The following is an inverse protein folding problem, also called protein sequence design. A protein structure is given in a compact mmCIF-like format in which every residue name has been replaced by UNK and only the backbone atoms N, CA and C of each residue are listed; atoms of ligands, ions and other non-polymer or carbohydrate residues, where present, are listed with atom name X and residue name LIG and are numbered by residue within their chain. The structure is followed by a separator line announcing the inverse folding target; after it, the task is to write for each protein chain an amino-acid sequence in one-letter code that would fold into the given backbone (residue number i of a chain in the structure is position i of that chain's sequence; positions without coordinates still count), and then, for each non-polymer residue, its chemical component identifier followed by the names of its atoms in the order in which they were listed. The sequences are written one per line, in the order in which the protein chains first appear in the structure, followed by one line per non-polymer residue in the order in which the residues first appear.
data_IF_792053826694
#
_entry.id   IF_792053826694
#
_cell.length_a   1.000
_cell.length_b   1.000
_cell.length_c   1.000
_cell.angle_alpha   90.00
_cell.angle_beta   90.00
_cell.angle_gamma   90.00
#
_symmetry.space_group_name_H-M   'P 1'
#
loop_
_entity.id
_entity.type
_entity.pdbx_description
1 polymer ?
#
# COMPACT_ATOMS: atom_id res chain seq x y z
N UNK A 1 -12.21 -46.58 37.73
CA UNK A 1 -11.94 -46.65 36.70
C UNK A 1 -11.44 -45.06 36.24
N UNK A 2 -10.36 -44.54 36.38
CA UNK A 2 -10.25 -43.09 36.06
C UNK A 2 -10.31 -42.24 34.71
N UNK A 3 -11.03 -41.32 34.70
CA UNK A 3 -10.82 -40.07 33.67
C UNK A 3 -10.40 -38.85 34.30
N UNK A 4 -8.67 -38.36 34.21
CA UNK A 4 -8.49 -37.30 34.35
C UNK A 4 -8.64 -36.29 33.47
N UNK A 5 -9.05 -35.37 33.95
CA UNK A 5 -8.63 -33.66 33.61
C UNK A 5 -6.79 -33.17 33.23
N UNK A 6 -6.91 -33.04 32.04
CA UNK A 6 -5.59 -32.70 31.95
C UNK A 6 -5.56 -31.07 31.63
N UNK A 7 -5.47 -30.41 32.87
CA UNK A 7 -5.17 -29.27 32.74
C UNK A 7 -3.39 -28.55 32.34
N UNK A 8 -3.46 -27.27 31.70
CA UNK A 8 -2.49 -27.38 31.02
C UNK A 8 -1.96 -25.89 31.55
N UNK A 9 -0.69 -26.47 32.91
CA UNK A 9 -0.74 -25.01 33.76
C UNK A 9 0.51 -24.51 33.02
N UNK A 10 0.74 -22.87 32.34
CA UNK A 10 1.86 -22.59 31.87
C UNK A 10 2.98 -21.75 32.94
N UNK A 11 4.21 -22.65 32.75
CA UNK A 11 5.04 -22.05 33.21
C UNK A 11 5.78 -20.81 32.30
N UNK A 12 5.75 -19.71 32.69
CA UNK A 12 6.94 -18.46 32.26
C UNK A 12 8.03 -18.80 32.97
N UNK A 13 8.85 -19.07 31.91
CA UNK A 13 10.37 -18.78 32.41
C UNK A 13 10.70 -17.18 31.90
N UNK A 14 10.86 -16.60 32.75
CA UNK A 14 11.24 -15.06 32.54
C UNK A 14 13.01 -15.41 33.31
N UNK A 15 13.29 -15.22 31.79
CA UNK A 15 14.87 -14.85 31.10
C UNK A 15 15.35 -13.40 31.59
N UNK A 16 16.08 -13.34 32.51
CA UNK A 16 16.28 -11.48 32.35
C UNK A 16 17.89 -11.55 32.01
N UNK A 17 17.53 -10.41 30.78
CA UNK A 17 19.37 -10.25 30.54
C UNK A 17 19.15 -9.04 30.23
N UNK A 18 20.55 -8.04 31.27
CA UNK A 18 20.56 -6.79 31.23
C UNK A 18 21.34 -6.86 29.55
N UNK A 19 21.16 -5.89 28.94
CA UNK A 19 22.24 -5.63 28.21
C UNK A 19 23.27 -4.13 28.00
N UNK A 20 24.30 -4.34 28.61
CA UNK A 20 25.11 -2.88 28.68
C UNK A 20 25.26 -1.67 26.49
N UNK A 21 25.54 -0.76 27.11
CA UNK A 21 25.83 0.02 25.80
C UNK A 21 26.94 -0.27 24.81
N UNK A 22 26.71 -0.65 24.16
CA UNK A 22 28.30 -0.38 23.02
C UNK A 22 28.02 -1.11 21.42
N UNK A 23 28.21 -0.14 20.52
CA UNK A 23 28.82 -0.49 19.01
C UNK A 23 27.93 -2.12 18.03
N UNK A 24 26.71 -1.14 17.14
CA UNK A 24 26.57 -1.76 15.90
C UNK A 24 27.11 -2.72 15.50
N UNK A 25 26.17 -3.60 15.22
CA UNK A 25 25.25 -4.15 13.44
C UNK A 25 24.06 -4.84 13.75
N UNK A 26 22.98 -4.29 13.07
CA UNK A 26 21.96 -4.97 12.98
C UNK A 26 21.99 -6.07 11.83
N UNK A 27 21.02 -7.18 12.78
CA UNK A 27 21.09 -9.01 12.38
C UNK A 27 19.52 -8.80 12.46
N UNK A 28 18.80 -8.93 11.19
CA UNK A 28 17.11 -9.15 11.12
C UNK A 28 17.29 -10.42 12.20
N UNK A 29 16.53 -10.77 12.93
CA UNK A 29 15.89 -11.78 13.41
C UNK A 29 15.06 -12.34 12.73
N UNK A 30 15.22 -14.11 12.73
CA UNK A 30 14.66 -15.50 12.19
C UNK A 30 12.86 -14.97 13.07
N UNK A 31 12.13 -15.20 12.23
CA UNK A 31 10.73 -16.00 12.45
C UNK A 31 10.79 -17.10 13.39
N UNK A 32 10.11 -17.63 14.60
CA UNK A 32 9.97 -19.06 15.03
C UNK A 32 9.10 -20.10 13.69
N UNK A 33 9.62 -20.93 13.45
CA UNK A 33 9.65 -21.80 12.62
C UNK A 33 8.37 -22.92 13.48
N UNK A 34 7.27 -22.55 12.39
CA UNK A 34 6.40 -23.74 13.07
C UNK A 34 6.59 -25.34 12.54
N UNK A 35 7.33 -25.89 13.32
CA UNK A 35 7.54 -27.51 12.73
C UNK A 35 6.46 -28.21 12.25
N UNK A 36 5.77 -28.24 11.32
CA UNK A 36 4.78 -29.90 10.82
C UNK A 36 5.33 -31.06 10.87
N UNK A 37 6.11 -31.85 11.45
CA UNK A 37 6.15 -32.98 11.52
C UNK A 37 5.83 -34.03 10.07
N UNK A 38 5.52 -34.00 9.36
CA UNK A 38 4.82 -35.40 8.91
C UNK A 38 5.92 -36.50 8.35
N UNK A 39 5.81 -37.45 9.08
CA UNK A 39 6.98 -38.58 9.48
C UNK A 39 6.11 -39.78 8.16
N UNK A 40 7.03 -39.93 7.11
CA UNK A 40 7.04 -41.01 5.94
C UNK A 40 8.11 -41.28 6.32
N UNK A 41 8.34 -42.79 6.19
CA UNK A 41 9.25 -43.48 6.63
C UNK A 41 9.95 -44.10 5.43
N UNK A 42 11.28 -44.19 4.77
CA UNK A 42 11.35 -44.83 3.16
C UNK A 42 12.59 -45.46 3.32
N UNK A 43 13.41 -45.89 3.89
CA UNK A 43 15.08 -46.65 3.14
C UNK A 43 14.92 -46.90 1.97
N UNK A 44 15.96 -46.64 1.50
CA UNK A 44 17.05 -47.45 1.00
C UNK A 44 17.95 -46.90 0.21
N UNK A 45 19.06 -47.79 0.44
CA UNK A 45 20.68 -47.73 -0.10
C UNK A 45 21.46 -46.76 -1.13
N UNK A 46 22.70 -46.52 -0.98
CA UNK A 46 23.78 -46.55 -1.67
C UNK A 46 23.90 -46.93 -2.56
N UNK A 47 24.20 -45.98 -3.56
CA UNK A 47 24.72 -46.93 -5.06
C UNK A 47 25.86 -45.56 -5.86
N UNK A 48 27.27 -46.37 -6.08
CA UNK A 48 27.83 -45.36 -6.69
C UNK A 48 27.69 -45.54 -7.74
N UNK A 49 27.72 -44.45 -9.04
CA UNK A 49 27.63 -44.84 -10.26
C UNK A 49 29.22 -44.10 -10.46
N UNK A 50 29.59 -45.34 -11.55
CA UNK A 50 31.11 -45.33 -11.84
C UNK A 50 31.06 -44.58 -13.62
N UNK A 51 32.27 -43.41 -13.33
CA UNK A 51 32.18 -42.71 -14.48
C UNK A 51 33.39 -43.91 -15.45
N UNK A 52 32.87 -43.90 -16.84
CA UNK A 52 33.36 -45.03 -17.56
C UNK A 52 33.88 -43.81 -19.18
N UNK A 53 34.33 -44.11 -20.19
CA UNK A 53 35.29 -43.09 -20.80
C UNK A 53 34.66 -43.49 -22.38
N UNK A 54 34.53 -41.66 -22.85
CA UNK A 54 33.92 -42.27 -24.44
C UNK A 54 35.11 -42.69 -25.43
N UNK A 55 34.33 -42.90 -26.07
CA UNK A 55 35.23 -43.62 -27.74
C UNK A 55 34.41 -42.83 -28.84
N UNK A 56 35.27 -42.37 -29.70
CA UNK A 56 34.70 -41.54 -30.48
C UNK A 56 34.68 -43.06 -31.88
N UNK A 57 32.68 -42.57 -32.66
CA UNK A 57 33.03 -43.24 -33.39
C UNK A 57 32.03 -42.26 -34.54
N UNK A 58 32.46 -41.84 -36.03
CA UNK A 58 31.97 -42.08 -37.14
C UNK A 58 30.49 -40.82 -37.81
N UNK A 59 30.82 -40.41 -38.43
CA UNK A 59 29.84 -39.89 -39.24
C UNK A 59 29.20 -40.55 -40.57
N UNK A 60 27.99 -40.93 -40.63
CA UNK A 60 27.09 -40.36 -41.86
C UNK A 60 26.78 -39.60 -42.20
N UNK A 61 26.71 -38.66 -43.77
CA UNK A 61 25.61 -37.96 -44.11
C UNK A 61 24.45 -38.16 -43.58
N UNK A 62 23.68 -37.11 -43.30
CA UNK A 62 22.29 -37.43 -42.81
C UNK A 62 21.65 -36.67 -43.59
N UNK A 63 20.48 -37.06 -44.77
CA UNK A 63 19.71 -36.46 -46.13
C UNK A 63 18.82 -35.59 -45.09
N UNK A 64 18.92 -33.99 -45.36
CA UNK A 64 17.87 -33.32 -45.05
C UNK A 64 16.39 -33.93 -45.35
N UNK A 65 15.86 -34.58 -44.49
CA UNK A 65 14.30 -34.63 -44.74
C UNK A 65 13.53 -33.31 -44.22
N UNK A 66 12.80 -32.58 -44.80
CA UNK A 66 12.23 -31.61 -44.02
C UNK A 66 10.68 -31.73 -43.67
N UNK A 67 10.47 -32.04 -41.87
CA UNK A 67 10.00 -32.14 -41.11
C UNK A 67 9.19 -31.33 -40.46
N UNK A 68 7.71 -30.57 -41.25
CA UNK A 68 7.47 -29.38 -40.55
C UNK A 68 6.06 -29.61 -39.67
N UNK A 69 6.77 -29.67 -38.10
CA UNK A 69 5.94 -29.87 -36.99
C UNK A 69 5.51 -28.14 -36.89
N UNK A 70 3.89 -28.12 -37.06
CA UNK A 70 3.57 -27.48 -36.34
C UNK A 70 3.15 -27.44 -35.09
N UNK A 71 3.86 -26.62 -34.08
CA UNK A 71 3.65 -26.60 -32.65
C UNK A 71 2.38 -25.51 -32.94
N UNK A 72 1.01 -26.02 -32.29
CA UNK A 72 0.21 -25.27 -32.05
C UNK A 72 0.32 -24.46 -31.13
N UNK A 73 0.32 -23.47 -30.90
CA UNK A 73 0.59 -22.70 -29.37
C UNK A 73 -0.82 -22.09 -29.17
N UNK A 74 -1.04 -23.13 -28.28
CA UNK A 74 -2.44 -22.17 -27.38
C UNK A 74 -2.74 -21.27 -26.85
N UNK A 75 -2.68 -20.13 -27.17
CA UNK A 75 -3.33 -18.58 -26.59
C UNK A 75 -4.30 -18.94 -25.53
N UNK A 76 -3.75 -19.14 -23.98
CA UNK A 76 -4.78 -18.92 -23.19
C UNK A 76 -4.90 -17.50 -22.97
N UNK A 77 -6.24 -16.91 -23.68
CA UNK A 77 -6.43 -15.46 -23.32
C UNK A 77 -6.81 -15.34 -21.79
N UNK A 78 -5.84 -14.92 -21.48
CA UNK A 78 -6.45 -14.31 -19.83
C UNK A 78 -7.73 -13.45 -20.25
N UNK A 79 -8.26 -13.61 -19.36
CA UNK A 79 -9.43 -13.01 -19.31
C UNK A 79 -9.04 -11.88 -18.57
N UNK A 80 -8.25 -10.60 -18.28
CA UNK A 80 -8.62 -9.41 -17.64
C UNK A 80 -9.97 -9.22 -16.71
N UNK A 81 -9.84 -9.43 -15.68
CA UNK A 81 -11.31 -9.01 -15.29
C UNK A 81 -10.88 -7.58 -15.67
N UNK A 82 -11.66 -6.46 -16.00
CA UNK A 82 -11.00 -5.57 -15.85
C UNK A 82 -11.64 -4.71 -14.09
N UNK A 83 -11.31 -4.15 -13.62
CA UNK A 83 -11.35 -4.00 -12.04
C UNK A 83 -12.70 -2.71 -12.46
N UNK A 84 -13.92 -3.39 -11.47
CA UNK A 84 -15.12 -2.94 -11.56
C UNK A 84 -15.25 -1.55 -10.67
N UNK A 85 -15.18 -0.42 -11.40
CA UNK A 85 -15.10 0.77 -11.57
C UNK A 85 -15.74 1.17 -9.74
N UNK A 86 -15.66 2.68 -9.40
CA UNK A 86 -16.55 2.89 -7.79
C UNK A 86 -18.13 2.59 -7.83
N UNK A 87 -18.83 2.32 -6.52
CA UNK A 87 -19.93 2.33 -6.31
C UNK A 87 -20.95 2.60 -7.42
N UNK A 88 -20.66 4.09 -7.95
CA UNK A 88 -21.66 4.66 -8.67
C UNK A 88 -20.57 5.10 -10.05
N UNK A 89 -21.34 5.07 -11.51
CA UNK A 89 -20.22 5.50 -12.48
C UNK A 89 -19.59 7.27 -12.87
N UNK A 90 -18.23 6.92 -12.76
CA UNK A 90 -17.74 8.17 -13.01
C UNK A 90 -17.62 8.38 -14.13
N UNK A 91 -17.80 9.67 -14.61
CA UNK A 91 -17.80 10.39 -16.17
C UNK A 91 -16.37 11.22 -16.15
N UNK A 92 -16.18 11.71 -16.96
CA UNK A 92 -15.20 12.83 -17.42
C UNK A 92 -15.29 14.58 -16.99
N UNK A 93 -16.58 14.25 -16.65
CA UNK A 93 -16.92 15.95 -15.63
C UNK A 93 -16.41 15.56 -14.39
N UNK A 94 -16.23 14.33 -13.81
CA UNK A 94 -15.58 14.24 -12.40
C UNK A 94 -14.24 14.30 -12.85
N UNK A 95 -13.62 15.40 -11.98
CA UNK A 95 -12.92 16.19 -12.39
C UNK A 95 -11.98 17.08 -10.94
N UNK A 96 -10.87 17.26 -11.19
CA UNK A 96 -9.81 17.79 -9.37
C UNK A 96 -9.75 19.17 -9.92
N UNK A 97 -9.82 20.47 -9.45
CA UNK A 97 -10.03 21.80 -9.59
C UNK A 97 -8.53 21.98 -9.50
N UNK A 98 -8.10 21.69 -10.33
CA UNK A 98 -6.08 21.73 -10.34
C UNK A 98 -5.77 23.21 -10.38
N UNK A 99 -5.09 23.96 -9.86
CA UNK A 99 -5.11 25.32 -10.35
C UNK A 99 -4.84 25.93 -11.44
N UNK A 100 -5.16 26.98 -12.41
CA UNK A 100 -4.26 27.56 -13.17
C UNK A 100 -3.10 27.87 -13.34
N UNK A 101 -2.15 27.69 -14.14
CA UNK A 101 -0.95 28.69 -14.28
C UNK A 101 0.01 27.98 -13.41
N UNK A 102 0.23 26.13 -13.36
CA UNK A 102 1.40 25.46 -12.50
C UNK A 102 1.07 24.29 -13.72
N UNK A 103 2.42 23.68 -13.41
CA UNK A 103 2.52 22.35 -14.55
C UNK A 103 3.27 21.23 -13.72
N UNK A 104 3.10 21.35 -12.42
CA UNK A 104 3.35 20.06 -11.44
C UNK A 104 2.35 19.03 -11.34
N UNK A 105 1.39 19.65 -11.30
CA UNK A 105 0.29 18.22 -11.69
C UNK A 105 -0.70 18.74 -12.63
N UNK A 106 -0.75 17.86 -13.07
CA UNK A 106 -1.39 17.39 -14.51
C UNK A 106 -2.33 16.73 -14.99
N UNK A 107 -3.81 16.70 -14.73
CA UNK A 107 -4.60 15.90 -14.50
C UNK A 107 -5.02 14.76 -16.33
N UNK A 108 -5.12 13.81 -15.91
CA UNK A 108 -5.76 13.03 -16.92
C UNK A 108 -7.04 13.79 -18.11
N UNK A 109 -7.10 13.65 -19.23
CA UNK A 109 -8.31 13.72 -20.03
C UNK A 109 -9.39 12.72 -19.92
N UNK A 110 -9.04 11.85 -19.12
CA UNK A 110 -10.33 10.48 -18.83
C UNK A 110 -11.17 10.42 -17.77
N UNK A 111 -11.84 9.85 -17.88
CA UNK A 111 -12.82 10.02 -16.62
C UNK A 111 -11.73 9.03 -15.04
N UNK A 112 -11.96 9.16 -13.87
CA UNK A 112 -11.33 8.60 -12.96
C UNK A 112 -11.98 7.20 -12.63
N UNK A 113 -11.24 6.07 -12.24
CA UNK A 113 -11.30 4.68 -11.80
C UNK A 113 -12.50 4.96 -10.48
N UNK A 114 -11.08 5.48 -10.00
CA UNK A 114 -12.10 5.85 -8.48
C UNK A 114 -11.58 7.15 -7.60
N UNK A 115 -12.81 7.58 -6.83
CA UNK A 115 -12.16 9.01 -6.24
C UNK A 115 -13.06 8.83 -4.67
N UNK A 116 -11.52 9.00 -4.11
CA UNK A 116 -12.16 8.91 -2.61
C UNK A 116 -11.61 9.90 -1.33
N UNK A 117 -12.40 9.59 -0.24
CA UNK A 117 -12.37 10.33 0.96
C UNK A 117 -11.11 9.63 1.62
N UNK A 118 -9.65 9.92 1.56
CA UNK A 118 -8.95 9.26 2.80
C UNK A 118 -8.69 10.16 4.29
N UNK A 119 -9.40 9.70 5.34
CA UNK A 119 -9.07 10.31 6.70
C UNK A 119 -8.26 9.27 6.93
N UNK A 120 -7.43 10.12 7.59
CA UNK A 120 -6.28 10.09 8.74
C UNK A 120 -4.75 10.80 9.37
N UNK A 121 -3.81 10.09 9.34
CA UNK A 121 -2.78 10.50 10.29
C UNK A 121 -1.73 10.68 9.19
N UNK A 122 -1.17 11.96 9.28
CA UNK A 122 0.47 12.11 8.41
C UNK A 122 1.74 12.02 9.88
N UNK A 123 2.23 10.87 9.64
CA UNK A 123 3.34 10.93 10.48
C UNK A 123 4.59 11.45 10.61
N UNK A 124 5.29 11.94 11.49
CA UNK A 124 6.25 12.56 11.23
C UNK A 124 7.46 12.63 12.55
N UNK A 125 8.48 12.33 12.35
CA UNK A 125 9.36 11.83 13.22
C UNK A 125 10.39 13.38 13.84
N UNK A 126 10.97 13.77 14.75
CA UNK A 126 11.37 14.76 15.14
C UNK A 126 13.00 14.55 14.90
N UNK A 127 13.90 15.27 13.92
CA UNK A 127 15.19 14.72 13.46
C UNK A 127 16.04 15.51 14.59
N UNK A 128 17.44 15.20 14.40
CA UNK A 128 18.48 15.84 15.69
C UNK A 128 18.63 17.60 15.10
N UNK A 129 17.98 18.33 14.04
CA UNK A 129 17.90 19.59 13.92
C UNK A 129 16.63 20.53 14.42
N UNK A 130 15.91 19.64 15.19
CA UNK A 130 14.97 20.03 15.71
C UNK A 130 13.73 20.77 14.74
N UNK A 131 13.29 19.70 14.04
CA UNK A 131 12.39 19.77 12.95
C UNK A 131 11.56 18.62 12.54
N UNK A 132 10.42 18.60 11.68
CA UNK A 132 9.69 17.24 11.47
C UNK A 132 10.21 16.80 10.22
N UNK A 133 10.41 15.40 10.12
CA UNK A 133 10.00 14.96 8.93
C UNK A 133 8.99 13.86 8.78
N UNK A 134 8.39 13.71 7.55
CA UNK A 134 7.35 12.59 7.45
C UNK A 134 8.13 11.51 7.02
N UNK A 135 7.76 10.82 7.69
CA UNK A 135 7.86 8.91 8.04
C UNK A 135 6.60 8.28 7.39
N UNK A 136 5.72 8.82 5.98
CA UNK A 136 4.79 8.53 5.83
C UNK A 136 3.67 8.74 6.66
N UNK A 137 2.45 8.28 6.46
CA UNK A 137 0.82 8.09 6.39
C UNK A 137 0.15 7.35 6.77
N UNK A 138 -0.65 7.33 7.43
CA UNK A 138 -1.95 6.01 7.63
C UNK A 138 -3.75 6.65 7.05
N UNK A 139 -4.40 5.86 6.55
CA UNK A 139 -5.86 6.59 6.47
C UNK A 139 -6.65 5.43 5.91
N UNK A 140 -7.70 5.62 6.07
CA UNK A 140 -9.15 4.76 5.58
C UNK A 140 -9.62 5.47 4.08
N UNK A 141 -10.06 5.02 3.19
CA UNK A 141 -10.38 5.24 2.05
C UNK A 141 -11.59 4.98 1.58
N UNK A 142 -12.56 6.45 1.85
CA UNK A 142 -13.87 5.88 1.32
C UNK A 142 -14.17 6.34 -0.34
N UNK A 143 -15.66 5.56 -0.54
CA UNK A 143 -15.86 5.44 -2.23
C UNK A 143 -16.49 6.95 -2.25
N UNK A 144 -16.08 8.31 -2.88
CA UNK A 144 -17.00 8.96 -3.01
C UNK A 144 -17.78 9.29 -4.53
N UNK A 145 -17.79 8.33 -5.06
CA UNK A 145 -18.51 7.76 -6.72
C UNK A 145 -19.97 8.48 -6.44
N UNK A 146 -20.67 8.05 -5.50
CA UNK A 146 -21.76 8.33 -5.44
C UNK A 146 -22.37 9.67 -5.13
N UNK A 147 -21.52 10.19 -4.73
CA UNK A 147 -21.53 11.67 -4.60
C UNK A 147 -20.74 12.82 -5.52
N UNK A 148 -20.32 12.32 -6.34
CA UNK A 148 -19.06 13.07 -7.47
C UNK A 148 -19.54 14.10 -8.03
N UNK A 149 -20.90 13.83 -8.40
CA UNK A 149 -21.72 14.85 -9.07
C UNK A 149 -23.19 16.07 -8.60
N UNK A 150 -22.71 16.08 -6.92
CA UNK A 150 -23.48 16.37 -5.83
C UNK A 150 -22.14 17.62 -5.51
N UNK A 151 -23.38 18.65 -4.90
CA UNK A 151 -22.42 19.89 -3.62
C UNK A 151 -21.80 19.32 -2.99
N UNK A 152 -22.59 18.14 -2.22
CA UNK A 152 -21.73 17.26 -1.15
C UNK A 152 -19.97 16.97 -1.45
N UNK A 153 -19.71 16.66 -2.50
CA UNK A 153 -18.28 16.20 -3.04
C UNK A 153 -17.82 17.67 -2.52
N UNK A 154 -18.16 18.92 -2.53
CA UNK A 154 -17.49 20.12 -2.82
C UNK A 154 -16.73 19.85 -1.24
N UNK A 155 -17.71 19.66 -0.33
CA UNK A 155 -17.45 20.06 1.27
C UNK A 155 -16.79 18.85 1.65
N UNK A 156 -17.16 17.71 1.34
CA UNK A 156 -16.70 16.83 2.00
C UNK A 156 -15.51 16.12 2.96
N UNK A 157 -14.55 16.86 2.73
CA UNK A 157 -12.76 16.80 2.67
C UNK A 157 -12.79 17.89 4.19
N UNK A 158 -13.90 19.16 3.95
CA UNK A 158 -13.92 19.88 5.46
C UNK A 158 -14.49 20.02 5.86
N UNK A 159 -16.10 18.96 5.93
CA UNK A 159 -16.58 18.20 7.07
C UNK A 159 -16.25 16.83 7.59
N UNK A 160 -15.43 15.67 7.06
CA UNK A 160 -14.72 15.26 7.47
C UNK A 160 -13.53 15.27 8.78
N UNK A 161 -12.49 16.69 7.87
CA UNK A 161 -11.94 16.86 9.08
C UNK A 161 -12.11 17.74 10.27
N UNK A 162 -14.12 18.42 10.22
CA UNK A 162 -14.14 18.91 10.99
C UNK A 162 -14.63 17.89 12.52
N UNK A 163 -15.52 16.69 11.72
CA UNK A 163 -15.44 15.59 12.06
C UNK A 163 -14.71 14.60 13.02
N UNK A 164 -13.53 14.67 12.08
CA UNK A 164 -12.07 13.84 12.69
C UNK A 164 -11.10 14.71 14.02
N UNK A 165 -11.18 16.07 13.51
CA UNK A 165 -10.84 16.44 14.86
C UNK A 165 -11.45 16.79 15.80
N UNK A 166 -12.78 17.05 16.34
CA UNK A 166 -13.69 16.86 16.88
C UNK A 166 -13.85 15.53 17.62
N UNK A 167 -13.25 13.89 16.83
CA UNK A 167 -13.48 13.01 17.07
C UNK A 167 -12.36 12.24 18.51
N UNK A 168 -12.87 12.17 19.97
CA UNK A 168 -12.09 11.54 21.06
C UNK A 168 -11.43 10.63 20.56
N UNK A 169 -10.01 9.95 21.20
CA UNK A 169 -9.37 9.19 21.24
C UNK A 169 -9.82 7.78 21.03
N UNK A 170 -9.63 6.81 20.14
CA UNK A 170 -10.24 5.62 19.50
C UNK A 170 -11.32 5.72 19.13
N UNK A 171 -11.76 6.88 18.18
CA UNK A 171 -12.58 6.63 17.57
C UNK A 171 -12.05 6.07 16.17
N UNK A 172 -12.45 5.26 15.35
CA UNK A 172 -11.68 4.89 13.86
C UNK A 172 -12.01 5.80 12.80
N UNK A 173 -11.04 5.77 11.68
CA UNK A 173 -11.66 6.55 10.87
C UNK A 173 -12.76 6.29 9.95
N UNK A 174 -13.39 4.85 10.45
CA UNK A 174 -14.61 4.61 9.49
C UNK A 174 -16.19 5.34 10.45
N UNK A 175 -16.09 5.46 11.49
CA UNK A 175 -16.92 6.11 12.37
C UNK A 175 -16.72 7.61 11.05
N UNK A 176 -15.85 8.24 11.09
CA UNK A 176 -15.76 9.48 10.20
C UNK A 176 -16.44 9.18 8.92
N UNK A 177 -16.15 8.19 8.11
CA UNK A 177 -16.89 8.29 7.03
C UNK A 177 -18.36 8.05 6.96
N UNK A 178 -18.67 6.81 7.65
CA UNK A 178 -19.89 6.77 7.83
C UNK A 178 -20.89 8.61 8.59
N UNK A 179 -20.19 9.66 9.64
CA UNK A 179 -20.81 10.13 9.74
C UNK A 179 -20.84 11.54 8.60
N UNK A 180 -20.00 11.87 7.57
CA UNK A 180 -19.97 12.30 6.70
C UNK A 180 -20.93 11.77 5.72
N UNK A 181 -21.84 10.65 5.75
CA UNK A 181 -22.06 10.65 4.75
C UNK A 181 -21.38 9.38 3.44
N UNK A 182 -20.68 9.24 3.44
CA UNK A 182 -19.46 8.22 2.63
C UNK A 182 -19.16 7.02 3.72
N UNK A 183 -19.99 5.58 3.71
CA UNK A 183 -19.81 4.78 4.84
C UNK A 183 -18.94 3.51 4.17
N UNK A 184 -19.10 3.35 2.59
CA UNK A 184 -18.31 2.69 2.09
C UNK A 184 -16.85 2.59 2.11
N UNK A 185 -16.14 1.71 2.77
CA UNK A 185 -14.48 1.42 2.79
C UNK A 185 -14.13 0.83 1.61
N UNK A 186 -13.35 1.60 0.63
CA UNK A 186 -12.05 1.09 -0.34
C UNK A 186 -11.43 -0.10 -0.04
N UNK A 187 -10.52 0.69 1.22
CA UNK A 187 -9.18 0.35 1.19
C UNK A 187 -8.60 1.30 2.42
N UNK A 188 -7.26 0.92 2.24
CA UNK A 188 -6.18 1.66 3.18
C UNK A 188 -5.07 2.61 2.38
N UNK A 189 -4.41 3.50 2.77
CA UNK A 189 -3.48 4.21 1.75
C UNK A 189 -2.61 4.60 3.34
N UNK A 190 -1.35 3.90 3.08
CA UNK A 190 -0.18 3.26 4.03
C UNK A 190 1.02 3.87 3.35
N UNK A 191 2.61 3.68 4.02
CA UNK A 191 3.24 4.06 3.52
C UNK A 191 4.48 2.86 3.30
N UNK A 192 5.01 1.95 2.85
CA UNK A 192 5.88 0.67 2.45
C UNK A 192 7.14 1.14 1.88
N UNK A 193 8.26 0.47 2.33
CA UNK A 193 9.68 0.50 2.34
C UNK A 193 9.42 0.60 0.31
N UNK A 194 10.57 1.27 -0.13
CA UNK A 194 10.43 1.03 -1.51
C UNK A 194 10.96 -0.02 -2.46
N UNK A 195 9.26 -0.59 -3.05
CA UNK A 195 9.84 -2.03 -3.79
C UNK A 195 11.47 -1.61 -4.80
N UNK A 196 11.73 -0.79 -5.48
CA UNK A 196 12.71 -0.28 -6.28
C UNK A 196 13.95 -0.31 -5.55
N UNK A 197 13.90 -1.19 -4.45
CA UNK A 197 15.14 -1.51 -3.62
C UNK A 197 16.46 0.08 -2.99
N UNK A 198 15.79 0.46 -2.84
CA UNK A 198 16.63 2.25 -2.36
C UNK A 198 16.79 1.77 -1.09
N UNK A 199 17.48 1.70 -0.41
CA UNK A 199 17.65 1.72 1.16
C UNK A 199 17.10 3.03 1.83
N UNK A 200 16.08 2.42 2.90
CA UNK A 200 15.56 3.68 3.54
C UNK A 200 14.32 4.65 2.80
N UNK A 201 15.01 4.02 1.59
CA UNK A 201 13.43 4.97 0.85
C UNK A 201 11.63 4.52 0.56
N UNK A 202 11.20 5.38 0.98
CA UNK A 202 9.32 4.84 1.40
C UNK A 202 8.49 4.81 -0.31
N UNK A 203 7.56 4.28 -0.15
CA UNK A 203 6.56 4.69 -1.41
C UNK A 203 5.07 4.56 -0.76
N UNK A 204 4.45 5.41 -1.49
CA UNK A 204 2.92 5.50 -0.63
C UNK A 204 2.16 4.41 -1.77
N UNK A 205 1.40 3.72 -0.98
CA UNK A 205 0.56 2.46 -1.38
C UNK A 205 -1.21 2.74 -1.20
N UNK A 206 -1.76 2.43 -1.92
CA UNK A 206 -3.18 2.21 -1.98
C UNK A 206 -3.67 0.99 -2.35
N UNK A 207 -4.13 0.47 -1.24
CA UNK A 207 -4.53 -1.16 -0.89
C UNK A 207 -6.05 -1.26 -0.79
N UNK A 208 -6.78 -2.14 -1.62
CA UNK A 208 -8.34 -2.17 -1.69
C UNK A 208 -8.14 -3.86 -1.59
N UNK A 209 -7.36 -4.77 -1.50
CA UNK A 209 -7.28 -6.44 -1.30
C UNK A 209 -7.71 -6.09 -0.20
N UNK A 210 -8.24 -5.94 0.80
CA UNK A 210 -8.51 -6.68 2.27
C UNK A 210 -10.01 -6.00 2.46
N UNK A 211 -10.57 -5.40 1.60
CA UNK A 211 -11.76 -4.24 2.07
C UNK A 211 -12.78 -4.46 1.10
N UNK A 212 -13.99 -4.24 1.29
CA UNK A 212 -15.11 -4.22 -0.02
C UNK A 212 -15.63 -5.05 -1.04
N UNK A 213 -15.48 -4.77 -2.12
CA UNK A 213 -15.39 -5.11 -2.94
C UNK A 213 -14.60 -6.10 -3.68
N UNK A 214 -13.38 -5.41 -3.05
CA UNK A 214 -12.24 -5.83 -3.79
C UNK A 214 -11.61 -6.82 -2.47
N UNK A 215 -12.03 -6.85 -2.09
CA UNK A 215 -11.25 -8.14 -0.76
C UNK A 215 -11.15 -9.34 -1.86
N UNK A 216 -9.51 -10.08 -1.30
CA UNK A 216 -9.27 -11.37 -1.89
C UNK A 216 -8.70 -11.10 -3.38
N UNK A 217 -8.76 -9.57 -4.26
CA UNK A 217 -8.29 -9.03 -5.21
C UNK A 217 -6.72 -8.66 -4.99
N UNK A 218 -5.53 -9.85 -5.09
CA UNK A 218 -4.81 -9.59 -5.11
C UNK A 218 -4.03 -8.27 -6.01
N UNK A 219 -4.67 -8.42 -7.07
CA UNK A 219 -4.12 -7.03 -7.90
C UNK A 219 -4.76 -5.63 -7.70
N UNK A 220 -5.84 -5.42 -6.97
CA UNK A 220 -6.32 -4.28 -6.26
C UNK A 220 -5.70 -3.21 -5.42
N UNK A 221 -4.48 -3.10 -6.22
CA UNK A 221 -3.79 -1.65 -4.94
C UNK A 221 -2.79 -1.16 -6.20
N UNK A 222 -1.93 -0.16 -5.55
CA UNK A 222 -1.54 0.40 -6.27
C UNK A 222 0.11 1.33 -5.30
N UNK A 223 1.24 1.32 -5.77
CA UNK A 223 2.17 1.66 -4.97
C UNK A 223 2.49 3.15 -6.57
N UNK A 224 2.86 4.47 -5.22
CA UNK A 224 3.01 5.40 -6.15
C UNK A 224 4.15 5.77 -6.06
N UNK A 225 4.75 6.53 -6.77
CA UNK A 225 6.18 7.32 -6.71
C UNK A 225 5.93 8.55 -6.92
N UNK A 226 6.50 9.76 -5.95
CA UNK A 226 6.00 11.65 -6.36
C UNK A 226 6.98 11.62 -7.33
N UNK A 227 5.63 11.99 -8.39
CA UNK A 227 6.28 13.55 -9.91
C UNK A 227 5.82 14.73 -9.39
N UNK A 228 5.52 15.22 -8.88
CA UNK A 228 4.61 16.88 -8.52
C UNK A 228 4.00 16.99 -7.49
N UNK A 229 4.46 18.33 -6.64
CA UNK A 229 3.57 18.57 -5.99
C UNK A 229 3.50 19.89 -5.56
N UNK A 230 2.26 20.80 -5.51
CA UNK A 230 2.07 22.14 -5.14
C UNK A 230 1.42 22.43 -3.59
N UNK A 231 1.69 23.51 -3.19
CA UNK A 231 1.26 24.10 -1.98
C UNK A 231 -0.43 24.00 -2.69
N UNK A 232 -1.58 23.61 -1.24
CA UNK A 232 -2.80 23.49 -1.38
C UNK A 232 -3.30 24.88 -1.70
N UNK A 233 -4.30 24.96 -3.24
CA UNK A 233 -4.93 26.19 -2.72
C UNK A 233 -5.63 26.93 -2.16
N UNK A 234 -5.75 28.24 -1.57
CA UNK A 234 -6.55 28.71 -0.81
C UNK A 234 -8.26 28.44 -1.46
N UNK A 235 -9.09 28.39 -0.33
CA UNK A 235 -9.40 28.11 1.43
C UNK A 235 -9.05 26.88 1.14
N UNK A 236 -7.57 26.22 1.66
CA UNK A 236 -7.89 25.47 2.74
C UNK A 236 -7.88 25.62 3.54
N UNK A 237 -9.21 24.83 4.17
CA UNK A 237 -9.99 25.08 5.19
C UNK A 237 -8.98 26.10 6.72
N UNK A 238 -8.06 25.71 6.94
CA UNK A 238 -6.72 26.30 7.97
C UNK A 238 -5.61 26.33 6.84
N UNK A 239 -5.15 27.43 6.65
CA UNK A 239 -3.72 27.91 6.33
C UNK A 239 -2.45 26.63 6.79
N UNK A 240 -2.47 25.57 7.65
CA UNK A 240 -1.87 23.92 7.48
C UNK A 240 -2.29 23.03 7.20
N UNK A 241 -2.58 23.05 5.85
CA UNK A 241 -2.61 21.77 4.98
C UNK A 241 -1.08 20.96 4.28
N UNK A 242 -1.49 19.96 4.43
CA UNK A 242 -0.48 19.58 3.10
C UNK A 242 -0.30 19.05 1.91
N UNK A 243 0.35 19.33 0.82
CA UNK A 243 0.33 19.54 -0.29
C UNK A 243 -0.17 19.50 -1.33
N UNK A 244 -1.06 19.21 -2.35
CA UNK A 244 -1.63 18.53 -3.01
C UNK A 244 -0.26 17.88 -4.00
N UNK A 245 -0.54 16.26 -4.31
CA UNK A 245 0.64 15.29 -5.03
C UNK A 245 -0.15 15.14 -6.01
N UNK A 246 1.43 14.43 -7.34
CA UNK A 246 0.67 13.82 -7.80
C UNK A 246 1.86 12.61 -8.19
N UNK A 247 1.34 11.49 -7.73
CA UNK A 247 2.02 10.11 -8.47
C UNK A 247 1.56 9.51 -9.71
N UNK A 248 2.82 8.97 -9.67
CA UNK A 248 2.75 8.13 -10.90
C UNK A 248 2.74 6.52 -10.57
N UNK A 249 1.96 5.38 -10.58
CA UNK A 249 1.99 4.04 -10.20
C UNK A 249 3.46 3.56 -10.44
N UNK A 250 4.38 3.02 -9.91
CA UNK A 250 5.78 2.13 -9.77
C UNK A 250 5.12 1.24 -11.27
N UNK A 251 5.83 0.73 -12.27
CA UNK A 251 5.12 -0.33 -13.03
C UNK A 251 5.51 -1.82 -12.30
N UNK A 252 4.23 -2.31 -12.50
CA UNK A 252 3.80 -3.54 -12.04
C UNK A 252 3.81 -4.03 -10.10
N UNK A 253 3.84 -2.71 -9.76
CA UNK A 253 3.19 -2.51 -8.57
C UNK A 253 1.64 -1.02 -9.03
N UNK A 254 0.42 -1.24 -9.55
CA UNK A 254 0.61 0.13 -10.45
C UNK A 254 -1.57 -0.64 -11.18
N UNK A 255 -1.57 -2.19 -10.75
CA UNK A 255 -2.24 -2.76 -10.97
C UNK A 255 -3.97 -1.74 -11.01
N UNK A 256 -3.78 -1.63 -10.23
CA UNK A 256 -4.96 -0.89 -9.59
C UNK A 256 -5.29 0.82 -10.48
N UNK A 257 -4.41 1.39 -10.65
CA UNK A 257 -4.47 3.01 -11.17
C UNK A 257 -2.56 3.03 -11.44
N UNK A 258 -2.78 3.43 -13.20
CA UNK A 258 -1.48 4.47 -13.47
C UNK A 258 -0.77 5.43 -12.81
N UNK A 259 -1.93 6.17 -12.38
CA UNK A 259 -1.62 7.54 -11.92
C UNK A 259 -2.57 8.09 -10.21
N UNK A 260 -2.42 8.59 -9.28
CA UNK A 260 -2.74 8.78 -8.08
C UNK A 260 -2.43 10.30 -7.46
N UNK A 261 -3.45 10.94 -7.39
CA UNK A 261 -3.67 12.74 -7.11
C UNK A 261 -4.17 12.50 -5.57
N UNK A 262 -3.28 13.48 -4.95
CA UNK A 262 -3.91 14.05 -3.63
C UNK A 262 -4.30 15.46 -3.47
N UNK A 263 -6.01 15.78 -3.35
CA UNK A 263 -6.38 17.01 -3.47
C UNK A 263 -7.40 17.18 -2.49
N UNK A 264 -8.01 18.78 -2.24
CA UNK A 264 -8.40 18.74 -1.28
C UNK A 264 -7.94 18.43 0.00
N UNK A 265 -6.99 19.14 0.27
CA UNK A 265 -6.42 18.14 1.74
C UNK A 265 -6.64 19.43 2.72
N UNK A 266 -7.40 18.56 3.79
CA UNK A 266 -7.37 19.69 5.25
C UNK A 266 -6.30 18.92 6.09
N UNK A 267 -5.51 19.81 6.74
CA UNK A 267 -4.65 19.59 7.98
C UNK A 267 -3.38 18.81 7.90
N UNK A 268 -3.07 18.26 8.63
CA UNK A 268 -1.21 17.16 8.28
C UNK A 268 -1.02 17.71 8.28
N UNK A 269 -0.37 19.19 8.09
CA UNK A 269 1.21 19.82 8.84
C UNK A 269 1.42 19.18 9.83
N UNK A 270 2.65 18.99 10.01
CA UNK A 270 3.25 19.28 11.88
C UNK A 270 3.52 20.56 12.30
N UNK A 271 3.86 20.84 13.68
CA UNK A 271 4.47 22.28 13.97
C UNK A 271 5.62 22.65 13.69
N UNK A 272 6.23 23.81 13.77
CA UNK A 272 6.93 24.14 12.98
C UNK A 272 8.14 23.58 13.71
N UNK A 273 8.18 23.47 14.91
CA UNK A 273 9.79 23.10 15.44
C UNK A 273 9.40 22.04 16.26
N UNK A 274 10.21 21.16 16.96
CA UNK A 274 10.04 20.03 17.98
C UNK A 274 11.45 19.62 18.46
N UNK A 275 11.65 19.22 19.93
CA UNK A 275 12.68 19.09 20.92
C UNK A 275 13.64 17.52 20.50
N UNK A 276 14.26 17.75 20.09
CA UNK A 276 15.11 15.94 19.96
C UNK A 276 15.52 15.54 20.95
N UNK A 277 15.33 14.03 20.97
CA UNK A 277 15.00 13.04 21.86
C UNK A 277 13.93 13.36 23.03
N UNK A 278 13.39 14.15 22.84
CA UNK A 278 12.04 14.43 23.76
C UNK A 278 11.25 13.99 23.10
N UNK A 279 10.28 14.71 21.91
CA UNK A 279 10.07 14.40 20.78
C UNK A 279 10.18 13.37 19.50
N UNK A 280 9.61 12.18 19.96
CA UNK A 280 9.86 10.94 18.92
C UNK A 280 9.12 11.70 17.41
N UNK A 281 8.15 10.50 18.23
CA UNK A 281 6.91 10.62 16.58
C UNK A 281 5.75 11.26 17.15
N UNK A 282 5.21 11.66 16.00
CA UNK A 282 3.82 12.38 15.87
C UNK A 282 2.91 12.02 14.55
N UNK A 283 1.75 12.18 15.44
CA UNK A 283 0.35 11.67 14.35
C UNK A 283 -0.40 13.27 13.95
N UNK A 284 -0.38 13.43 12.90
CA UNK A 284 -1.64 14.76 12.59
C UNK A 284 -2.46 14.48 11.79
N UNK A 285 -4.02 14.89 12.64
CA UNK A 285 -4.67 14.35 11.34
C UNK A 285 -4.72 15.04 10.10
N UNK A 286 -5.29 14.43 8.91
CA UNK A 286 -5.58 15.05 7.99
C UNK A 286 -6.67 14.60 7.16
N UNK A 287 -7.44 14.97 6.29
CA UNK A 287 -8.38 14.55 5.01
C UNK A 287 -7.80 14.77 4.04
N UNK A 288 -8.08 14.02 2.60
CA UNK A 288 -7.88 14.52 1.35
C UNK A 288 -8.80 13.58 0.77
N UNK A 289 -8.84 14.04 -0.83
CA UNK A 289 -9.58 13.42 -2.08
C UNK A 289 -8.56 12.60 -2.43
N UNK A 290 -8.54 11.33 -2.72
CA UNK A 290 -7.77 10.64 -3.86
C UNK A 290 -8.28 10.80 -5.36
N UNK A 291 -7.70 10.86 -6.20
CA UNK A 291 -8.37 10.63 -7.83
C UNK A 291 -7.58 9.61 -8.40
N UNK A 292 -8.22 8.13 -8.65
CA UNK A 292 -7.36 7.14 -9.32
C UNK A 292 -7.58 7.20 -10.82
N UNK A 293 -6.77 7.22 -11.79
CA UNK A 293 -6.02 7.23 -13.04
C UNK A 293 -5.79 5.62 -13.76
#
# INVERSE_FOLDING_TARGET
MARSSCGMTLWLDVASERVDASASRWRPARPPALSFASACSGTHALGRVKVLPTDPLHHPRMKMISSLVFLALHALAASSTALKKGDCPLDTSVSMHIPANQTALVQPATAPLFVALGVGFQNYTCNAAGTFASIGAVASLFDLSCIAHKKAFNTVAARAYDAWVAAPPGVSQTYIGAEVGVPVLLGFHYFIASPLGTPGAINAKWDFTSTGRFKGDETAFVVGAKVGDIPAPPPAVDAVTVDWLMLNGIPNFDALAAQVFRVDTVGGQPPTSCVPGTDTTIEVKYVAKYFFY
#
